data_IF_270944710459
#
_entry.id   IF_270944710459
#
_cell.length_a   1.000
_cell.length_b   1.000
_cell.length_c   1.000
_cell.angle_alpha   90.00
_cell.angle_beta   90.00
_cell.angle_gamma   90.00
#
_symmetry.space_group_name_H-M   'P 1'
#
loop_
_entity.id
_entity.type
_entity.pdbx_description
1 polymer ?
#
# COMPACT_ATOMS: atom_id res chain seq x y z
N UNK A 1 -7.81 26.66 -4.79
CA UNK A 1 -9.12 25.77 -5.35
C UNK A 1 -9.95 26.73 -4.50
N UNK A 2 -11.08 27.44 -5.86
CA UNK A 2 -12.02 27.89 -5.81
C UNK A 2 -13.15 27.36 -5.51
N UNK A 3 -14.02 27.71 -4.28
CA UNK A 3 -15.23 26.85 -4.17
C UNK A 3 -16.29 27.34 -4.78
N UNK A 4 -17.05 26.58 -5.88
CA UNK A 4 -17.83 27.10 -6.95
C UNK A 4 -19.28 27.31 -6.04
N UNK A 5 -19.95 26.95 -4.96
CA UNK A 5 -20.80 27.72 -4.41
C UNK A 5 -20.81 28.65 -3.25
N UNK A 6 -19.65 29.27 -2.87
CA UNK A 6 -19.81 30.69 -2.09
C UNK A 6 -20.17 31.67 -3.25
N UNK A 7 -20.55 31.37 -4.27
CA UNK A 7 -21.31 32.47 -4.73
C UNK A 7 -22.48 32.38 -5.06
N UNK A 8 -23.77 31.77 -4.37
CA UNK A 8 -24.83 31.77 -4.03
C UNK A 8 -25.05 33.28 -3.18
N UNK A 9 -25.87 33.80 -3.48
CA UNK A 9 -26.26 35.39 -3.02
C UNK A 9 -27.29 35.02 -1.59
N UNK A 10 -26.51 35.33 -0.15
CA UNK A 10 -27.41 35.02 0.73
C UNK A 10 -28.76 35.69 0.75
N UNK A 11 -29.99 35.36 1.39
CA UNK A 11 -31.56 35.57 1.45
C UNK A 11 -31.16 37.33 1.74
N UNK A 12 -31.54 38.40 1.04
CA UNK A 12 -31.33 39.70 1.91
C UNK A 12 -32.51 39.81 2.66
N UNK A 13 -32.49 41.18 3.41
CA UNK A 13 -33.82 41.49 4.56
C UNK A 13 -35.00 41.39 3.92
N UNK A 14 -35.73 41.36 2.69
CA UNK A 14 -36.52 41.45 2.58
C UNK A 14 -36.99 40.28 1.82
N UNK A 15 -36.33 39.05 2.21
CA UNK A 15 -36.57 37.53 2.05
C UNK A 15 -37.45 36.61 2.78
N UNK A 16 -38.63 35.67 2.14
CA UNK A 16 -39.82 35.41 2.51
C UNK A 16 -39.15 34.10 3.52
N UNK A 17 -40.07 34.25 4.56
CA UNK A 17 -39.34 32.85 5.73
C UNK A 17 -39.56 31.45 4.77
N UNK A 18 -40.28 31.87 3.20
CA UNK A 18 -40.08 30.30 3.18
C UNK A 18 -38.50 29.86 2.41
N UNK A 19 -37.89 31.34 1.69
CA UNK A 19 -36.60 31.43 1.52
C UNK A 19 -35.16 31.38 2.27
N UNK A 20 -35.71 31.58 3.55
CA UNK A 20 -34.74 31.35 4.46
C UNK A 20 -34.96 30.18 4.54
N UNK A 21 -35.76 29.22 4.69
CA UNK A 21 -36.20 27.70 5.15
C UNK A 21 -35.17 26.83 4.21
N UNK A 22 -35.73 27.29 2.96
CA UNK A 22 -35.06 26.86 2.01
C UNK A 22 -33.73 27.25 2.02
N UNK A 23 -32.95 28.04 2.15
CA UNK A 23 -31.44 28.58 2.66
C UNK A 23 -30.82 27.67 3.34
N UNK A 24 -31.30 27.48 4.55
CA UNK A 24 -31.33 26.28 5.68
C UNK A 24 -30.95 24.97 4.74
N UNK A 25 -31.81 24.65 4.49
CA UNK A 25 -32.35 23.13 4.16
C UNK A 25 -31.52 22.79 3.04
N UNK A 26 -30.76 24.10 1.85
CA UNK A 26 -29.65 23.48 1.19
C UNK A 26 -28.42 23.65 1.69
N UNK A 27 -28.05 24.56 2.79
CA UNK A 27 -26.86 24.52 3.57
C UNK A 27 -26.82 23.44 4.52
N UNK A 28 -27.27 23.03 5.13
CA UNK A 28 -27.96 21.57 6.06
C UNK A 28 -27.27 20.42 5.26
N UNK A 29 -28.01 20.61 3.62
CA UNK A 29 -27.47 19.16 2.93
C UNK A 29 -25.95 19.50 2.50
N UNK A 30 -25.28 20.45 1.97
CA UNK A 30 -24.01 20.73 1.39
C UNK A 30 -23.13 20.27 2.80
N UNK A 31 -23.41 20.70 3.90
CA UNK A 31 -22.55 20.18 5.27
C UNK A 31 -22.62 19.40 5.40
N UNK A 32 -23.90 18.39 5.18
CA UNK A 32 -24.12 16.37 5.35
C UNK A 32 -23.06 15.80 4.23
N UNK A 33 -22.70 16.69 2.99
CA UNK A 33 -22.40 15.53 2.10
C UNK A 33 -20.83 16.17 2.19
N UNK A 34 -20.54 17.54 2.99
CA UNK A 34 -19.24 17.51 3.30
C UNK A 34 -18.49 16.73 4.35
N UNK A 35 -19.17 16.40 5.60
CA UNK A 35 -19.01 15.48 6.35
C UNK A 35 -19.08 13.81 5.74
N UNK A 36 -20.10 13.43 4.39
CA UNK A 36 -19.98 12.22 4.41
C UNK A 36 -18.50 11.87 3.58
N UNK A 37 -18.56 12.89 2.86
CA UNK A 37 -17.15 12.98 1.81
C UNK A 37 -16.04 13.06 2.58
N UNK A 38 -15.82 13.66 4.30
CA UNK A 38 -14.94 13.73 5.18
C UNK A 38 -14.32 12.10 5.95
N UNK A 39 -15.26 11.57 5.83
CA UNK A 39 -15.68 10.39 6.43
C UNK A 39 -15.49 9.29 5.13
N UNK A 40 -15.90 9.32 4.07
CA UNK A 40 -15.54 8.23 3.00
C UNK A 40 -13.62 8.70 2.74
N UNK A 41 -13.05 9.68 2.96
CA UNK A 41 -11.72 10.10 3.35
C UNK A 41 -11.02 9.38 4.37
N UNK A 42 -11.71 9.58 5.84
CA UNK A 42 -11.09 8.70 6.56
C UNK A 42 -11.09 7.09 6.67
N UNK A 43 -11.90 7.01 6.01
CA UNK A 43 -12.59 5.34 5.62
C UNK A 43 -11.40 4.86 4.56
N UNK A 44 -11.15 5.57 3.78
CA UNK A 44 -9.83 4.58 2.79
C UNK A 44 -8.77 4.43 3.31
N UNK A 45 -8.64 5.71 4.47
CA UNK A 45 -7.11 5.12 5.68
C UNK A 45 -7.09 3.94 6.37
N UNK A 46 -8.21 3.99 6.71
CA UNK A 46 -8.25 2.68 7.56
C UNK A 46 -8.78 1.44 6.72
N UNK A 47 -8.94 1.76 5.73
CA UNK A 47 -9.06 0.42 4.83
C UNK A 47 -7.86 0.17 3.94
N UNK A 48 -7.09 1.37 4.14
CA UNK A 48 -5.41 0.86 3.73
C UNK A 48 -4.72 0.53 5.14
N UNK A 49 -5.09 0.88 6.09
CA UNK A 49 -4.35 0.06 7.14
C UNK A 49 -4.47 -1.58 7.52
N UNK A 50 -5.74 -1.66 7.22
CA UNK A 50 -6.88 -3.27 7.28
C UNK A 50 -5.24 -3.57 5.89
N UNK A 51 -5.17 -3.31 5.10
CA UNK A 51 -4.39 -4.04 4.03
C UNK A 51 -3.25 -4.25 4.35
N UNK A 52 -2.77 -3.04 5.08
CA UNK A 52 -0.92 -3.45 5.30
C UNK A 52 -1.06 -4.36 6.66
N UNK A 53 -1.82 -4.31 7.55
CA UNK A 53 -1.86 -5.57 9.10
C UNK A 53 -1.86 -6.95 8.47
N UNK A 54 -3.57 -7.48 7.35
CA UNK A 54 -3.25 -8.32 7.18
C UNK A 54 -1.69 -8.91 5.99
N UNK A 55 -1.34 -8.43 5.09
CA UNK A 55 -0.33 -8.98 4.46
C UNK A 55 0.82 -8.70 5.29
N UNK A 56 0.91 -7.98 6.39
CA UNK A 56 1.71 -8.39 7.26
C UNK A 56 1.73 -9.53 8.06
N UNK A 57 0.46 -10.22 8.51
CA UNK A 57 0.62 -11.76 8.66
C UNK A 57 0.42 -12.45 7.73
N UNK A 58 0.38 -12.15 6.23
CA UNK A 58 0.39 -13.11 5.66
C UNK A 58 2.18 -13.51 5.08
N UNK A 59 3.08 -11.99 5.35
CA UNK A 59 4.47 -11.94 5.34
C UNK A 59 5.01 -13.06 6.81
N UNK A 60 4.90 -12.86 7.60
CA UNK A 60 5.49 -13.51 9.16
C UNK A 60 5.18 -14.75 8.81
N UNK A 61 3.57 -15.24 8.43
CA UNK A 61 3.57 -16.46 7.86
C UNK A 61 4.41 -17.36 6.97
N UNK A 62 4.37 -16.40 6.00
CA UNK A 62 5.38 -17.01 4.42
C UNK A 62 6.99 -16.62 4.90
N UNK A 63 7.33 -15.98 5.95
CA UNK A 63 8.46 -15.48 6.36
C UNK A 63 8.89 -17.14 6.94
N UNK A 64 8.23 -17.50 8.18
CA UNK A 64 8.64 -18.29 8.88
C UNK A 64 8.72 -20.15 8.08
N UNK A 65 7.71 -19.89 6.74
CA UNK A 65 8.37 -21.25 5.78
C UNK A 65 9.24 -20.94 4.72
N UNK A 66 9.49 -19.62 4.64
CA UNK A 66 10.94 -19.31 3.65
C UNK A 66 11.96 -19.75 4.63
N UNK A 67 12.05 -19.50 5.58
CA UNK A 67 12.85 -19.32 6.63
C UNK A 67 13.66 -20.67 6.73
N UNK A 68 12.51 -21.57 6.85
CA UNK A 68 12.66 -23.34 7.19
C UNK A 68 12.80 -23.70 5.88
N UNK A 69 12.66 -23.28 4.55
CA UNK A 69 12.95 -23.85 3.74
C UNK A 69 14.36 -23.28 2.61
N UNK A 70 14.21 -21.97 3.28
CA UNK A 70 15.72 -21.52 2.78
C UNK A 70 17.01 -22.24 3.79
N UNK A 71 16.87 -21.88 5.01
CA UNK A 71 17.87 -23.10 5.58
C UNK A 71 18.31 -24.10 5.28
N UNK A 72 17.23 -25.11 4.95
CA UNK A 72 16.92 -26.46 4.12
C UNK A 72 17.96 -26.74 3.08
N UNK A 73 17.43 -25.52 1.71
CA UNK A 73 18.33 -25.55 0.46
C UNK A 73 19.50 -24.39 0.78
N UNK A 74 19.82 -24.28 1.60
CA UNK A 74 20.56 -23.00 2.02
C UNK A 74 21.96 -24.30 2.47
N UNK A 75 21.62 -25.11 3.34
CA UNK A 75 22.74 -26.18 4.04
C UNK A 75 22.98 -26.91 2.89
N UNK A 76 21.67 -27.48 1.52
CA UNK A 76 22.22 -28.78 1.24
C UNK A 76 23.00 -28.02 -0.34
N UNK A 77 23.10 -26.12 -0.95
CA UNK A 77 23.47 -25.66 -1.49
C UNK A 77 25.19 -25.63 -1.19
N UNK A 78 25.23 -25.13 0.51
CA UNK A 78 27.09 -25.45 1.06
C UNK A 78 26.87 -26.64 0.68
N UNK A 79 26.18 -27.82 1.28
CA UNK A 79 26.96 -28.99 1.28
C UNK A 79 27.47 -29.87 -0.24
N UNK A 80 26.77 -29.52 -0.60
CA UNK A 80 26.75 -29.50 -2.42
C UNK A 80 28.19 -28.71 -3.52
N UNK A 81 28.19 -27.58 -2.51
CA UNK A 81 29.07 -26.88 -3.13
C UNK A 81 30.95 -26.46 -2.23
N UNK A 82 30.83 -27.43 -1.36
CA UNK A 82 31.90 -27.78 -0.40
C UNK A 82 31.85 -29.45 -0.02
N UNK A 83 32.86 -29.60 -0.82
CA UNK A 83 34.06 -31.13 -0.93
C UNK A 83 34.81 -31.49 0.60
N UNK A 84 34.58 -32.38 1.05
CA UNK A 84 35.37 -32.92 2.90
C UNK A 84 36.76 -32.33 2.88
N UNK A 85 37.10 -31.63 1.75
CA UNK A 85 38.40 -30.85 1.73
C UNK A 85 38.45 -29.29 1.62
N UNK A 86 37.32 -29.06 1.93
CA UNK A 86 37.02 -27.66 2.28
C UNK A 86 37.20 -26.21 0.70
N UNK A 87 37.10 -26.88 0.02
CA UNK A 87 37.36 -25.80 -1.50
C UNK A 87 35.77 -25.93 -1.79
N UNK A 88 35.20 -24.55 -2.01
CA UNK A 88 34.40 -24.38 -2.74
C UNK A 88 34.41 -24.84 -3.84
N UNK A 89 33.43 -25.49 -4.75
CA UNK A 89 34.07 -25.97 -6.04
C UNK A 89 32.39 -25.17 -7.20
N UNK A 90 32.95 -23.94 -7.24
CA UNK A 90 31.89 -23.57 -8.39
C UNK A 90 31.90 -23.72 -9.59
N UNK A 91 31.41 -24.92 -9.43
CA UNK A 91 30.74 -25.99 -11.02
C UNK A 91 29.35 -25.28 -10.98
N UNK A 92 29.24 -23.83 -11.67
CA UNK A 92 28.43 -23.59 -12.09
C UNK A 92 27.45 -23.94 -13.38
N UNK A 93 26.35 -24.58 -12.80
CA UNK A 93 25.62 -25.27 -14.10
C UNK A 93 24.63 -24.19 -15.12
N UNK A 94 24.99 -24.36 -15.96
CA UNK A 94 24.26 -22.98 -16.77
C UNK A 94 22.69 -22.43 -16.65
N UNK A 95 21.95 -23.25 -15.43
CA UNK A 95 20.80 -22.46 -14.89
C UNK A 95 20.53 -21.65 -14.09
N UNK A 96 22.05 -21.71 -12.95
CA UNK A 96 22.38 -21.12 -12.12
C UNK A 96 22.23 -19.47 -12.11
N UNK A 97 22.67 -18.77 -13.58
CA UNK A 97 23.29 -17.62 -13.86
C UNK A 97 21.95 -16.44 -13.54
N UNK A 98 20.81 -17.11 -14.50
CA UNK A 98 19.52 -16.50 -14.19
C UNK A 98 18.96 -15.50 -12.88
N UNK A 99 19.35 -16.87 -11.84
CA UNK A 99 18.59 -16.18 -10.79
C UNK A 99 19.81 -14.97 -10.11
N UNK A 100 20.96 -14.86 -10.56
CA UNK A 100 21.74 -13.81 -9.93
C UNK A 100 21.11 -12.52 -11.02
N UNK A 101 21.30 -12.62 -11.85
CA UNK A 101 20.91 -11.75 -12.72
C UNK A 101 19.62 -11.33 -12.46
N UNK A 102 18.86 -11.56 -11.97
CA UNK A 102 16.85 -11.19 -11.33
C UNK A 102 17.42 -10.65 -10.19
N UNK A 103 18.21 -11.38 -8.89
CA UNK A 103 18.43 -10.89 -8.10
C UNK A 103 19.40 -9.91 -7.94
N UNK A 104 20.49 -9.23 -8.92
CA UNK A 104 21.01 -7.90 -9.07
C UNK A 104 20.47 -6.99 -9.81
N UNK A 105 19.23 -7.37 -10.87
CA UNK A 105 18.38 -6.51 -11.62
C UNK A 105 17.50 -5.96 -10.79
N UNK A 106 17.03 -6.59 -9.67
CA UNK A 106 16.01 -5.82 -8.73
C UNK A 106 16.43 -5.42 -8.01
N UNK A 107 17.72 -5.72 -6.91
CA UNK A 107 18.79 -4.12 -6.63
C UNK A 107 19.04 -3.22 -6.75
N UNK A 108 19.54 -3.52 -8.21
CA UNK A 108 19.64 -1.58 -8.53
C UNK A 108 18.25 -1.55 -9.33
N UNK A 109 17.25 -1.78 -9.67
CA UNK A 109 16.10 -1.12 -10.00
C UNK A 109 15.20 -0.74 -8.30
N UNK A 110 15.68 -1.56 -7.16
CA UNK A 110 15.02 -0.62 -6.10
C UNK A 110 15.90 0.19 -5.12
N UNK A 111 17.37 0.49 -6.24
CA UNK A 111 18.10 1.54 -5.56
C UNK A 111 18.02 2.96 -6.17
N UNK A 112 17.57 2.63 -7.37
CA UNK A 112 16.76 3.88 -8.05
C UNK A 112 15.59 4.62 -8.28
N UNK A 113 14.73 3.82 -7.82
CA UNK A 113 13.44 4.50 -6.97
C UNK A 113 13.59 5.01 -5.40
#
# INVERSE_FOLDING_TARGET
MTNPEQDKPEPGPDASVDDIHADIAATRNELGQTVEALTAKLDVKAQAKARVDDTKELLVDKAHTVQAKGTEVGARVVDAATDDEGSVRLVVPVGASALVVVIVGVLVWRRRK
#
